data_IF_298995837286
#
_entry.id   IF_298995837286
#
_cell.length_a   1.000
_cell.length_b   1.000
_cell.length_c   1.000
_cell.angle_alpha   90.00
_cell.angle_beta   90.00
_cell.angle_gamma   90.00
#
_symmetry.space_group_name_H-M   'P 1'
#
loop_
_entity.id
_entity.type
_entity.pdbx_description
1 polymer ?
#
# COMPACT_ATOMS: atom_id res chain seq x y z
N UNK A 1 -16.30 11.14 10.31
CA UNK A 1 -15.78 10.13 10.51
C UNK A 1 -16.44 9.56 9.21
N UNK A 2 -15.80 8.96 8.22
CA UNK A 2 -15.34 7.82 7.00
C UNK A 2 -14.66 7.09 6.76
N UNK A 3 -14.98 6.12 6.21
CA UNK A 3 -13.94 4.48 6.18
C UNK A 3 -13.46 4.63 4.54
N UNK A 4 -13.16 4.40 4.32
CA UNK A 4 -12.28 3.64 2.58
C UNK A 4 -11.73 2.11 2.88
N UNK A 5 -11.93 1.49 1.71
CA UNK A 5 -11.13 -0.23 1.93
C UNK A 5 -10.35 0.24 0.61
N UNK A 6 -9.28 -0.51 0.24
CA UNK A 6 -8.14 -0.47 -0.83
C UNK A 6 -8.18 -1.58 -1.42
N UNK A 7 -8.02 -2.34 -2.25
CA UNK A 7 -7.39 -3.80 -2.79
C UNK A 7 -6.48 -3.77 -3.58
N UNK A 8 -5.47 -4.17 -3.84
CA UNK A 8 -4.65 -4.27 -5.11
C UNK A 8 -3.71 -5.68 -5.33
N UNK A 9 -3.43 -5.47 -6.10
CA UNK A 9 -2.58 -7.16 -6.63
C UNK A 9 -1.90 -6.85 -7.75
N UNK A 10 -0.71 -7.53 -7.41
CA UNK A 10 0.23 -7.39 -8.56
C UNK A 10 0.82 -8.76 -9.26
N UNK A 11 1.48 -9.15 -10.35
CA UNK A 11 2.00 -10.56 -10.61
C UNK A 11 3.68 -10.02 -10.21
N UNK A 12 4.10 -11.76 -9.82
CA UNK A 12 5.51 -11.41 -9.29
C UNK A 12 5.59 -11.45 -10.60
N UNK A 13 7.49 -11.41 -10.78
CA UNK A 13 8.06 -11.81 -12.11
C UNK A 13 9.60 -11.67 -11.97
N UNK A 14 10.23 -12.38 -12.59
CA UNK A 14 11.80 -12.08 -12.66
C UNK A 14 12.07 -10.67 -12.65
N UNK A 15 13.32 -10.48 -11.97
CA UNK A 15 14.67 -8.95 -12.98
C UNK A 15 13.76 -8.10 -12.05
N UNK A 16 13.01 -7.95 -11.07
CA UNK A 16 12.06 -6.78 -10.48
C UNK A 16 12.79 -7.20 -9.18
N UNK A 17 12.75 -6.14 -8.21
CA UNK A 17 12.55 -6.02 -6.89
C UNK A 17 11.58 -6.50 -6.04
N UNK A 18 11.56 -6.73 -5.01
CA UNK A 18 10.25 -7.23 -4.13
C UNK A 18 10.03 -5.29 -2.91
N UNK A 19 9.30 -4.91 -3.30
CA UNK A 19 9.36 -3.81 -2.59
C UNK A 19 7.64 -3.68 -1.88
N UNK A 20 7.56 -3.60 -0.42
CA UNK A 20 6.33 -3.82 -0.32
C UNK A 20 6.71 -2.70 1.44
N UNK A 21 5.78 -1.69 1.51
CA UNK A 21 5.86 -0.87 2.95
C UNK A 21 6.75 -0.21 2.90
N UNK A 22 7.55 0.08 1.44
CA UNK A 22 8.61 1.03 1.57
C UNK A 22 9.68 -0.06 1.73
N UNK A 23 9.68 -0.97 1.71
CA UNK A 23 10.73 -2.34 2.06
C UNK A 23 11.31 -3.05 0.89
N UNK A 24 12.35 -2.93 0.61
CA UNK A 24 13.50 -4.13 -0.18
C UNK A 24 13.30 -5.36 0.76
N UNK A 25 12.44 -6.40 -0.30
CA UNK A 25 12.53 -7.83 0.39
C UNK A 25 13.26 -8.67 -0.05
N UNK A 26 14.69 -9.01 0.33
CA UNK A 26 15.17 -10.21 -0.32
C UNK A 26 14.03 -11.32 -1.00
N UNK A 27 13.52 -11.63 -2.11
CA UNK A 27 13.51 -12.61 -2.73
C UNK A 27 14.31 -12.50 -4.28
N UNK A 28 13.60 -14.12 -4.74
CA UNK A 28 14.08 -14.15 -6.34
C UNK A 28 13.00 -13.67 -7.14
N UNK A 29 11.80 -13.14 -6.48
CA UNK A 29 10.79 -12.64 -7.75
C UNK A 29 10.42 -11.26 -7.03
N UNK A 30 10.21 -10.25 -7.29
CA UNK A 30 9.33 -9.09 -7.64
C UNK A 30 8.19 -8.93 -8.42
N UNK A 31 7.62 -7.60 -7.41
CA UNK A 31 5.88 -7.14 -8.31
C UNK A 31 6.00 -6.49 -9.55
N UNK A 32 5.72 -6.72 -10.52
CA UNK A 32 5.49 -5.91 -11.82
C UNK A 32 4.57 -4.85 -11.35
N UNK A 33 4.57 -3.73 -12.39
CA UNK A 33 3.88 -2.38 -12.37
C UNK A 33 4.80 -1.20 -12.80
N UNK A 34 4.42 -0.33 -13.26
CA UNK A 34 4.59 0.91 -13.90
C UNK A 34 5.50 1.95 -12.74
N UNK A 35 5.31 1.59 -11.25
CA UNK A 35 5.90 2.21 -10.17
C UNK A 35 6.71 1.46 -9.84
N UNK A 36 7.29 1.44 -8.26
CA UNK A 36 7.68 0.26 -7.50
C UNK A 36 6.54 -0.96 -7.26
N UNK A 37 5.53 -0.64 -7.84
CA UNK A 37 4.40 -1.55 -7.76
C UNK A 37 4.47 -2.14 -6.07
N UNK A 38 4.36 -1.26 -5.09
CA UNK A 38 4.26 -1.46 -3.73
C UNK A 38 2.76 -1.49 -3.61
N UNK A 39 2.76 -3.06 -3.74
CA UNK A 39 1.01 -3.16 -3.50
C UNK A 39 0.65 -3.05 -2.08
N UNK A 40 1.19 -2.98 -1.21
CA UNK A 40 0.28 -2.38 0.14
C UNK A 40 0.67 -1.22 0.30
N UNK A 41 1.30 -0.45 -0.04
CA UNK A 41 0.93 1.22 0.09
C UNK A 41 0.07 1.68 -1.24
N UNK A 42 -0.13 0.64 -2.04
CA UNK A 42 -1.38 1.30 -3.27
C UNK A 42 -2.53 1.05 -2.74
N UNK A 43 -2.55 -0.30 -1.82
CA UNK A 43 -4.16 -0.20 -1.96
C UNK A 43 -4.50 0.96 -0.63
N UNK A 44 -3.21 1.05 0.44
CA UNK A 44 -3.86 2.00 1.48
C UNK A 44 -3.83 3.05 1.27
N UNK A 45 -3.13 3.93 -0.21
CA UNK A 45 -3.23 4.88 -1.33
C UNK A 45 -5.02 5.06 -0.93
N UNK A 46 -5.62 3.94 -2.07
CA UNK A 46 -6.67 3.51 -2.20
C UNK A 46 -8.08 3.84 -0.89
N UNK A 47 -7.80 3.29 -0.05
CA UNK A 47 -8.20 3.46 1.59
C UNK A 47 -8.72 5.05 1.72
N UNK A 48 -7.60 5.41 1.40
CA UNK A 48 -8.06 6.81 1.68
C UNK A 48 -8.28 7.90 0.86
N UNK A 49 -7.78 7.59 -0.21
CA UNK A 49 -9.07 8.38 -1.25
C UNK A 49 -10.27 7.87 -1.55
N UNK A 50 -10.83 6.57 -1.22
CA UNK A 50 -11.98 6.27 -1.25
C UNK A 50 -12.64 6.72 -0.13
N UNK A 51 -11.87 6.96 1.16
CA UNK A 51 -12.74 7.57 2.12
C UNK A 51 -13.04 9.09 1.81
N UNK A 52 -12.35 9.94 1.37
CA UNK A 52 -12.45 11.08 1.12
C UNK A 52 -13.45 11.49 -0.24
N UNK A 53 -13.29 10.29 -0.93
CA UNK A 53 -14.39 10.88 -1.93
C UNK A 53 -13.56 11.44 -3.40
N UNK A 54 -12.09 10.88 -3.34
CA UNK A 54 -11.36 11.63 -4.18
C UNK A 54 -11.21 10.67 -5.50
N UNK A 55 -11.60 9.99 -5.48
CA UNK A 55 -11.41 8.51 -6.38
C UNK A 55 -10.62 7.68 -6.11
N UNK A 56 -9.49 6.86 -6.65
CA UNK A 56 -8.44 6.22 -6.83
C UNK A 56 -7.13 6.77 -7.28
N UNK A 57 -6.45 5.88 -7.09
CA UNK A 57 -4.77 6.19 -7.43
C UNK A 57 -4.22 6.44 -9.23
N UNK A 58 -5.48 5.13 -9.76
CA UNK A 58 -5.43 5.55 -10.83
C UNK A 58 -5.54 7.44 -12.07
N UNK A 59 -6.28 7.46 -10.99
CA UNK A 59 -6.78 8.80 -11.48
C UNK A 59 -6.11 10.17 -11.28
N UNK A 60 -4.85 9.61 -10.23
CA UNK A 60 -4.53 10.76 -9.52
C UNK A 60 -2.77 10.06 -10.04
N UNK A 61 -2.63 9.35 -10.45
CA UNK A 61 -0.94 8.89 -10.79
C UNK A 61 -1.33 7.60 -11.96
N UNK A 62 -1.46 8.23 -12.44
CA UNK A 62 -2.21 7.47 -14.07
C UNK A 62 -0.91 6.45 -14.45
N UNK A 63 -0.97 5.43 -14.39
CA UNK A 63 -0.04 4.68 -15.46
C UNK A 63 0.80 4.97 -16.60
N UNK A 64 0.12 5.55 -17.52
CA UNK A 64 0.36 5.96 -18.88
C UNK A 64 1.28 7.36 -18.53
N UNK A 65 1.34 7.87 -17.51
CA UNK A 65 2.43 9.10 -17.43
C UNK A 65 3.81 8.66 -17.11
N UNK A 66 4.73 9.10 -18.08
CA UNK A 66 6.08 8.28 -17.58
C UNK A 66 6.83 9.63 -16.49
N UNK A 67 6.22 10.18 -15.56
CA UNK A 67 7.03 10.91 -14.43
C UNK A 67 6.68 9.84 -13.39
N UNK A 68 5.97 9.08 -13.48
CA UNK A 68 5.66 7.94 -12.11
C UNK A 68 5.76 6.48 -12.42
N UNK A 69 6.83 6.34 -13.90
CA UNK A 69 7.69 5.17 -14.04
C UNK A 69 8.69 5.13 -13.03
N UNK A 70 8.46 3.80 -12.54
CA UNK A 70 9.41 3.77 -11.27
C UNK A 70 9.72 3.93 -10.38
N UNK A 71 8.62 4.99 -10.06
CA UNK A 71 8.80 6.20 -8.79
C UNK A 71 8.39 5.40 -7.71
N UNK A 72 9.13 5.84 -6.30
CA UNK A 72 8.95 4.53 -5.28
C UNK A 72 7.15 5.27 -4.85
N UNK A 73 6.87 4.09 -4.05
CA UNK A 73 5.33 4.61 -3.71
C UNK A 73 5.22 5.42 -2.40
N UNK A 74 6.04 4.93 -1.77
CA UNK A 74 6.58 6.40 -0.47
C UNK A 74 6.18 8.09 -1.42
N UNK A 75 6.88 8.15 -2.05
CA UNK A 75 6.49 9.50 -2.39
C UNK A 75 4.80 9.51 -2.78
N UNK A 76 4.53 8.80 -3.30
CA UNK A 76 2.90 8.89 -3.67
C UNK A 76 2.43 9.30 -2.81
N UNK A 77 2.09 8.17 -1.47
CA UNK A 77 1.49 7.98 -0.01
C UNK A 77 1.89 9.29 0.35
N UNK A 78 3.19 9.68 0.28
CA UNK A 78 3.34 10.88 0.84
C UNK A 78 2.22 12.24 0.17
N UNK A 79 2.10 12.39 -1.09
CA UNK A 79 1.43 13.37 -2.14
C UNK A 79 0.05 12.76 -1.60
N UNK A 80 -0.56 11.58 -1.39
CA UNK A 80 -2.24 11.28 -0.62
C UNK A 80 -1.80 12.03 0.39
N UNK A 81 -1.17 12.00 0.95
CA UNK A 81 -1.42 12.01 2.92
C UNK A 81 -1.65 13.89 2.74
N UNK A 82 -0.97 14.45 1.66
CA UNK A 82 -1.15 16.32 1.31
C UNK A 82 -2.67 16.28 0.96
N UNK A 83 -2.82 16.13 0.01
CA UNK A 83 -4.48 15.89 -0.47
C UNK A 83 -5.16 15.65 1.05
N UNK A 84 -4.79 14.81 1.17
CA UNK A 84 -6.39 14.48 3.04
C UNK A 84 -5.97 16.21 3.42
N UNK A 85 -4.86 16.10 4.04
CA UNK A 85 -4.40 17.39 4.86
C UNK A 85 -5.49 19.17 4.07
N UNK A 86 -5.26 18.79 2.45
CA UNK A 86 -5.72 20.18 2.16
C UNK A 86 -7.10 20.37 1.72
N UNK A 87 -7.90 18.97 2.01
CA UNK A 87 -9.01 18.66 1.95
C UNK A 87 -10.17 18.70 3.36
N UNK A 88 -8.86 19.08 4.65
CA UNK A 88 -9.56 19.38 5.92
C UNK A 88 -10.06 17.79 6.39
N UNK A 89 -9.17 16.60 6.30
CA UNK A 89 -9.23 15.37 6.84
C UNK A 89 -8.41 15.38 7.73
N UNK A 90 -8.28 14.14 8.88
CA UNK A 90 -7.11 13.76 9.20
C UNK A 90 -7.23 12.19 9.70
N UNK A 91 -6.39 11.49 9.29
CA UNK A 91 -6.28 9.72 9.55
C UNK A 91 -6.99 9.06 11.06
N UNK A 92 -7.60 8.95 11.32
CA UNK A 92 -7.61 7.87 12.39
C UNK A 92 -6.86 6.89 12.53
N UNK A 93 -6.98 5.50 11.99
CA UNK A 93 -6.30 4.63 11.86
C UNK A 93 -6.42 3.61 10.40
N UNK A 94 -5.29 3.34 9.98
CA UNK A 94 -5.48 2.17 8.79
C UNK A 94 -4.88 0.40 9.40
N UNK A 95 -5.49 -0.11 8.76
CA UNK A 95 -5.19 -1.73 9.03
C UNK A 95 -5.19 -2.09 7.33
N UNK A 96 -3.80 -2.86 7.61
CA UNK A 96 -3.56 -3.73 6.53
C UNK A 96 -3.44 -5.17 6.15
N UNK A 97 -3.62 -5.73 5.33
CA UNK A 97 -3.41 -7.08 5.55
C UNK A 97 -2.68 -7.60 3.74
N UNK A 98 -1.05 -7.72 4.03
CA UNK A 98 -0.61 -8.67 3.09
C UNK A 98 -0.87 -10.17 2.88
N UNK A 99 -1.55 -10.33 1.70
CA UNK A 99 -1.48 -11.86 1.30
C UNK A 99 -0.90 -12.16 0.16
N UNK A 100 0.11 -12.87 0.89
CA UNK A 100 1.37 -13.78 0.30
C UNK A 100 1.80 -15.11 0.56
N UNK A 101 2.01 -16.19 -0.25
CA UNK A 101 2.23 -17.29 0.48
C UNK A 101 3.74 -17.61 0.82
N UNK A 102 4.91 -16.78 -0.36
CA UNK A 102 6.09 -16.03 -0.27
C UNK A 102 6.64 -15.18 -0.19
N UNK A 103 7.79 -14.17 0.20
CA UNK A 103 8.40 -14.86 0.90
C UNK A 103 7.40 -14.24 2.90
N UNK A 104 8.46 -15.04 3.77
CA UNK A 104 7.86 -14.16 5.33
C UNK A 104 7.57 -12.97 5.86
N UNK A 105 6.55 -12.19 5.76
CA UNK A 105 6.66 -10.91 6.02
C UNK A 105 6.87 -10.40 6.93
N UNK A 106 6.65 -10.96 8.00
CA UNK A 106 7.04 -10.95 9.70
C UNK A 106 7.50 -10.08 10.25
N UNK A 107 9.22 -10.15 9.69
CA UNK A 107 10.32 -9.42 9.77
C UNK A 107 10.43 -8.13 9.67
N UNK A 108 9.57 -8.05 8.33
CA UNK A 108 9.85 -6.65 7.67
C UNK A 108 8.84 -5.58 8.12
N UNK A 109 7.59 -6.29 9.01
CA UNK A 109 6.38 -5.41 9.09
C UNK A 109 6.43 -3.61 10.40
N UNK A 110 7.76 -3.98 11.18
CA UNK A 110 8.10 -2.70 11.72
C UNK A 110 8.80 -2.19 10.98
N UNK A 111 9.49 -2.21 9.70
CA UNK A 111 10.35 -1.41 8.98
C UNK A 111 8.82 -1.05 8.19
N UNK A 112 7.98 -1.67 7.86
CA UNK A 112 6.62 -0.98 7.01
C UNK A 112 5.97 0.26 7.23
N UNK A 113 5.82 -0.51 8.77
CA UNK A 113 4.83 0.48 9.79
C UNK A 113 5.57 1.82 9.90
N UNK A 114 6.60 1.87 10.30
CA UNK A 114 7.66 3.35 10.41
C UNK A 114 7.65 4.09 8.83
N UNK A 115 7.70 3.52 7.90
CA UNK A 115 7.97 3.68 6.57
C UNK A 115 6.22 4.85 6.41
N UNK A 116 5.10 4.07 6.11
CA UNK A 116 4.13 4.87 6.19
C UNK A 116 3.78 5.50 7.15
N UNK A 117 4.41 4.82 8.51
CA UNK A 117 3.69 6.45 9.80
C UNK A 117 4.25 7.61 9.39
N UNK A 118 5.62 7.61 9.13
CA UNK A 118 6.74 9.14 8.54
C UNK A 118 6.10 9.42 7.08
N UNK A 119 5.36 8.66 6.44
CA UNK A 119 5.00 9.70 4.57
C UNK A 119 3.71 9.94 5.39
N UNK A 120 3.14 9.55 6.03
CA UNK A 120 1.49 9.66 6.27
C UNK A 120 1.55 11.14 7.21
N UNK A 121 2.93 11.03 8.72
CA UNK A 121 2.93 11.82 9.50
C UNK A 121 1.56 11.55 10.55
N UNK A 122 2.01 10.42 10.70
CA UNK A 122 1.12 9.72 12.01
C UNK A 122 1.76 9.00 12.63
N UNK A 123 1.31 8.58 14.26
CA UNK A 123 1.66 7.99 15.28
C UNK A 123 1.85 5.85 14.55
N UNK A 124 3.02 5.41 15.26
CA UNK A 124 2.91 3.76 14.88
C UNK A 124 1.13 3.36 15.39
N UNK A 125 0.83 3.60 16.44
CA UNK A 125 -0.29 2.81 16.70
C UNK A 125 -1.45 3.45 15.94
N UNK A 126 -0.97 4.18 14.68
CA UNK A 126 -2.33 4.70 14.02
C UNK A 126 -2.26 3.52 12.71
N UNK A 127 -1.58 3.00 12.41
CA UNK A 127 -0.68 2.12 11.37
C UNK A 127 -0.82 0.43 11.66
N UNK A 128 -1.57 -0.47 11.34
CA UNK A 128 -1.13 -1.75 11.60
C UNK A 128 -0.89 -2.56 9.78
N UNK A 129 -0.08 -3.38 9.85
CA UNK A 129 0.45 -4.47 8.95
C UNK A 129 0.25 -5.63 9.31
N UNK A 130 -0.62 -6.57 8.90
CA UNK A 130 -0.37 -8.46 9.53
C UNK A 130 -0.63 -8.72 7.94
N UNK A 131 0.26 -9.90 7.91
CA UNK A 131 -0.03 -10.93 6.70
C UNK A 131 -0.34 -12.38 7.20
N UNK A 132 -1.04 -12.46 5.67
CA UNK A 132 -1.49 -14.31 6.02
C UNK A 132 -1.17 -14.98 4.09
N UNK A 133 -0.90 -16.39 4.31
CA UNK A 133 -1.45 -17.05 3.22
C UNK A 133 -2.47 -17.61 3.12
N UNK A 134 -2.97 -17.89 1.68
CA UNK A 134 -4.03 -18.64 1.71
C UNK A 134 -4.28 -20.36 1.43
N UNK A 135 -3.18 -20.79 2.26
CA UNK A 135 -2.78 -22.10 2.34
C UNK A 135 -2.52 -22.78 1.12
N UNK A 136 -1.59 -22.07 0.18
CA UNK A 136 -1.39 -22.72 -0.98
C UNK A 136 -2.92 -22.71 -2.32
N UNK A 137 -3.34 -21.93 -2.12
CA UNK A 137 -4.72 -21.88 -2.42
C UNK A 137 -4.85 -20.34 -3.57
N UNK A 138 -5.26 -20.21 -5.03
CA UNK A 138 -5.44 -19.63 -5.64
C UNK A 138 -3.85 -19.24 -6.52
N UNK A 139 -4.36 -18.01 -6.64
CA UNK A 139 -3.13 -17.14 -7.13
C UNK A 139 -2.10 -16.66 -6.39
N UNK A 140 -2.30 -16.04 -4.79
CA UNK A 140 -1.44 -16.16 -4.35
C UNK A 140 -0.71 -17.23 -3.89
N UNK A 141 -1.75 -18.37 -3.52
CA UNK A 141 -1.30 -19.96 -2.68
C UNK A 141 -0.40 -20.48 -3.74
N UNK A 142 -0.68 -20.18 -5.20
CA UNK A 142 0.49 -20.98 -6.22
C UNK A 142 1.64 -19.86 -6.31
N UNK A 143 1.71 -18.93 -5.41
CA UNK A 143 3.25 -18.06 -5.69
C UNK A 143 3.44 -16.99 -7.19
N UNK A 144 2.32 -16.70 -8.00
CA UNK A 144 1.99 -16.02 -8.74
C UNK A 144 1.80 -14.76 -8.84
N UNK A 145 1.40 -14.21 -7.92
CA UNK A 145 1.10 -12.84 -7.38
C UNK A 145 0.92 -12.82 -5.19
N UNK A 146 1.38 -11.50 -5.53
CA UNK A 146 0.81 -11.11 -3.89
C UNK A 146 -0.18 -9.76 -4.02
N UNK A 147 -1.00 -10.20 -3.35
CA UNK A 147 -2.48 -8.88 -2.71
C UNK A 147 -2.55 -8.29 -1.48
N UNK A 148 -2.85 -7.40 -1.53
CA UNK A 148 -3.27 -6.84 -0.35
C UNK A 148 -4.76 -6.37 -0.37
N UNK A 149 -5.25 -5.60 0.92
CA UNK A 149 -6.14 -5.32 1.47
C UNK A 149 -5.94 -4.18 2.82
N UNK A 150 -6.56 -2.84 2.45
CA UNK A 150 -6.33 -2.05 3.41
C UNK A 150 -7.71 -1.09 3.84
N UNK A 151 -8.19 -1.35 5.21
CA UNK A 151 -9.28 -0.20 5.69
C UNK A 151 -8.65 1.05 6.43
N UNK A 152 -9.09 2.48 6.24
CA UNK A 152 -9.01 3.18 7.51
C UNK A 152 -10.00 4.10 7.72
N UNK A 153 -10.06 4.48 8.41
CA UNK A 153 -10.83 5.61 8.72
C UNK A 153 -10.18 7.10 9.18
N UNK A 154 -11.14 7.96 8.18
CA UNK A 154 -10.66 9.36 8.63
C UNK A 154 -11.68 10.27 9.09
N UNK A 155 -11.47 11.35 9.66
CA UNK A 155 -12.49 12.26 10.50
C UNK A 155 -12.20 14.15 9.57
N UNK A 156 -13.18 14.61 10.27
CA UNK A 156 -12.84 15.72 9.44
C UNK A 156 -11.90 16.76 10.32
N UNK A 157 -10.94 17.50 9.88
CA UNK A 157 -10.37 18.17 11.38
C UNK A 157 -10.88 19.39 11.74
N UNK A 158 -11.21 19.21 12.72
CA UNK A 158 -12.08 20.67 13.23
C UNK A 158 -11.09 21.85 13.41
#
# INVERSE_FOLDING_TARGET
MKIGMGYDVHKLVENRDLILGGVKIPYELGLLGHSDADVLLHDIMDSLLGASALGDIGKHFPDTDEKYKDISSIELLKHVGKLLEQHNYIIGNIDATIIAQRPKMAPHIPDMRKNIANALNISLDQINVKATTEEGLGFTGEGLGISSQAICLIQNKN
#
